data_IF_173798775825
#
_entry.id   IF_173798775825
#
_cell.length_a   1.000
_cell.length_b   1.000
_cell.length_c   1.000
_cell.angle_alpha   90.00
_cell.angle_beta   90.00
_cell.angle_gamma   90.00
#
_symmetry.space_group_name_H-M   'P 1'
#
loop_
_entity.id
_entity.type
_entity.pdbx_description
1 polymer ?
#
# COMPACT_ATOMS: atom_id res chain seq x y z
N UNK A 1 12.76 -10.63 12.27
CA UNK A 1 13.22 -9.26 13.34
C UNK A 1 12.01 -8.19 13.06
N UNK A 2 11.93 -7.43 12.42
CA UNK A 2 11.24 -6.48 11.88
C UNK A 2 9.57 -6.63 11.83
N UNK A 3 9.01 -7.83 11.21
CA UNK A 3 7.88 -7.72 10.74
C UNK A 3 7.28 -8.21 12.15
N UNK A 4 7.88 -8.97 13.38
CA UNK A 4 7.49 -9.32 14.29
C UNK A 4 7.62 -7.93 15.53
N UNK A 5 8.35 -6.86 14.96
CA UNK A 5 8.48 -5.78 15.85
C UNK A 5 7.07 -4.57 15.57
N UNK A 6 6.47 -4.61 14.05
CA UNK A 6 5.28 -4.14 14.03
C UNK A 6 3.95 -4.86 14.63
N UNK A 7 4.14 -6.16 14.42
CA UNK A 7 3.10 -6.65 15.18
C UNK A 7 3.12 -6.26 16.97
N UNK A 8 4.47 -6.95 17.69
CA UNK A 8 4.37 -6.20 18.82
C UNK A 8 4.44 -4.55 19.27
N UNK A 9 4.67 -3.72 17.92
CA UNK A 9 4.33 -2.68 18.14
C UNK A 9 3.02 -2.01 19.02
N UNK A 10 1.69 -2.80 17.40
CA UNK A 10 0.21 -2.87 17.63
C UNK A 10 -0.35 -3.34 18.80
N UNK A 11 0.24 -4.37 19.23
CA UNK A 11 -0.32 -5.24 20.33
C UNK A 11 0.08 -4.23 21.63
N UNK A 12 1.30 -3.70 22.09
CA UNK A 12 1.63 -2.46 22.91
C UNK A 12 1.11 -1.38 23.07
N UNK A 13 0.87 -0.66 21.86
CA UNK A 13 0.15 0.18 21.80
C UNK A 13 -1.18 0.83 20.86
N UNK A 14 -2.04 -0.12 21.64
CA UNK A 14 -3.53 -0.20 20.05
C UNK A 14 -3.54 1.32 19.54
N UNK A 15 -3.55 2.21 20.14
CA UNK A 15 -3.68 3.64 19.30
C UNK A 15 -2.99 3.59 18.24
N UNK A 16 -2.00 3.70 18.08
CA UNK A 16 -1.26 3.20 16.81
C UNK A 16 -1.29 2.75 15.52
N UNK A 17 -2.45 1.48 16.18
CA UNK A 17 -3.50 1.06 14.66
C UNK A 17 -4.22 2.10 14.03
N UNK A 18 -5.18 2.67 15.16
CA UNK A 18 -5.85 3.97 15.04
C UNK A 18 -5.01 4.88 14.27
N UNK A 19 -4.19 5.22 14.70
CA UNK A 19 -3.30 6.19 14.19
C UNK A 19 -3.26 5.82 12.37
N UNK A 20 -2.46 4.41 12.15
CA UNK A 20 -2.34 4.28 11.23
C UNK A 20 -3.64 4.26 10.26
N UNK A 21 -5.20 3.76 10.52
CA UNK A 21 -5.92 3.72 10.32
C UNK A 21 -6.78 5.27 9.70
N UNK A 22 -6.48 5.63 10.59
CA UNK A 22 -6.81 7.55 10.51
C UNK A 22 -5.60 8.55 9.33
N UNK A 23 -4.49 7.75 9.26
CA UNK A 23 -3.98 8.26 7.85
C UNK A 23 -4.21 7.37 6.48
N UNK A 24 -4.24 6.43 6.78
CA UNK A 24 -4.68 5.64 5.74
C UNK A 24 -6.24 5.98 4.91
N UNK A 25 -6.52 6.43 5.56
CA UNK A 25 -8.25 6.67 5.34
C UNK A 25 -8.12 8.21 4.17
N UNK A 26 -7.21 8.63 4.38
CA UNK A 26 -6.73 10.44 4.09
C UNK A 26 -6.77 10.07 2.28
N UNK A 27 -6.62 8.98 1.61
CA UNK A 27 -6.80 8.64 0.18
C UNK A 27 -7.83 7.96 0.00
N UNK A 28 -8.58 6.77 0.87
CA UNK A 28 -9.64 6.49 0.54
C UNK A 28 -10.44 6.69 -0.88
N UNK A 29 -10.94 7.41 -0.92
CA UNK A 29 -12.33 8.47 -1.01
C UNK A 29 -11.55 8.84 -2.79
N UNK A 30 -9.85 8.98 -2.89
CA UNK A 30 -9.70 9.19 -4.47
C UNK A 30 -9.44 7.70 -5.11
N UNK A 31 -9.55 6.71 -4.43
CA UNK A 31 -9.58 5.18 -5.51
C UNK A 31 -10.10 4.05 -4.93
N UNK A 32 -10.93 3.98 -5.24
CA UNK A 32 -11.79 2.68 -5.34
C UNK A 32 -10.84 1.28 -5.09
N UNK A 33 -9.59 1.12 -5.87
CA UNK A 33 -8.62 0.01 -5.53
C UNK A 33 -8.06 0.24 -4.26
N UNK A 34 -7.32 1.55 -4.42
CA UNK A 34 -6.76 1.62 -2.96
C UNK A 34 -7.93 1.59 -1.86
N UNK A 35 -9.17 2.22 -2.08
CA UNK A 35 -10.34 1.86 -0.85
C UNK A 35 -10.18 0.34 -0.49
N UNK A 36 -10.78 -0.47 -1.31
CA UNK A 36 -10.78 -2.03 -1.20
C UNK A 36 -9.60 -2.50 -0.88
N UNK A 37 -8.55 -2.02 -1.23
CA UNK A 37 -7.26 -2.72 0.03
C UNK A 37 -7.15 -2.31 1.33
N UNK A 38 -7.52 -1.31 1.49
CA UNK A 38 -7.52 -0.56 3.13
C UNK A 38 -8.58 -1.24 3.70
N UNK A 39 -10.08 -1.37 3.64
CA UNK A 39 -10.80 -2.00 3.96
C UNK A 39 -10.38 -3.64 4.09
N UNK A 40 -10.05 -4.01 3.42
CA UNK A 40 -9.38 -5.56 3.55
C UNK A 40 -8.24 -5.97 4.53
N UNK A 41 -7.42 -4.07 4.65
CA UNK A 41 -6.37 -4.51 5.29
C UNK A 41 -6.90 -4.04 7.11
N UNK A 42 -8.01 -3.35 6.96
CA UNK A 42 -8.57 -3.23 8.04
C UNK A 42 -9.58 -4.51 9.05
N UNK A 43 -9.58 -5.29 8.04
CA UNK A 43 -10.55 -6.47 8.66
C UNK A 43 -9.33 -7.42 8.81
N UNK A 44 -8.41 -7.73 8.05
CA UNK A 44 -7.00 -8.48 8.51
C UNK A 44 -6.42 -8.24 9.63
N UNK A 45 -6.80 -6.56 10.13
CA UNK A 45 -6.42 -6.05 11.74
C UNK A 45 -7.08 -6.71 12.89
N UNK A 46 -8.56 -6.92 12.23
CA UNK A 46 -9.51 -7.15 13.39
C UNK A 46 -9.55 -9.21 13.38
N UNK A 47 -9.13 -9.58 12.69
CA UNK A 47 -9.09 -11.02 12.54
C UNK A 47 -7.99 -12.43 12.96
N UNK A 48 -7.18 -10.83 12.74
CA UNK A 48 -5.22 -11.85 13.18
C UNK A 48 -5.00 -11.75 14.18
N UNK A 49 -5.94 -12.23 15.40
CA UNK A 49 -5.19 -12.46 16.72
C UNK A 49 -3.97 -13.41 16.31
N UNK A 50 -3.22 -12.65 16.43
CA UNK A 50 -1.66 -13.15 17.06
C UNK A 50 -1.05 -14.46 16.34
N UNK A 51 -1.47 -14.50 14.98
CA UNK A 51 -0.43 -15.47 14.10
C UNK A 51 0.58 -14.88 13.07
N UNK A 52 1.81 -14.68 13.93
CA UNK A 52 3.11 -14.80 13.71
C UNK A 52 2.99 -15.06 12.26
N UNK A 53 2.84 -16.21 11.75
CA UNK A 53 3.53 -16.92 10.29
C UNK A 53 2.74 -15.69 8.98
N UNK A 54 1.82 -14.82 9.47
CA UNK A 54 1.35 -13.92 8.76
C UNK A 54 2.08 -12.60 8.85
N UNK A 55 3.09 -12.10 9.69
CA UNK A 55 3.75 -11.14 9.95
C UNK A 55 4.40 -10.16 8.98
N UNK A 56 4.97 -10.87 8.04
CA UNK A 56 5.75 -10.67 6.47
C UNK A 56 4.54 -9.73 5.86
N UNK A 57 3.96 -10.35 5.05
CA UNK A 57 2.56 -10.48 4.59
C UNK A 57 1.65 -9.51 5.41
N UNK A 58 1.24 -8.94 6.08
CA UNK A 58 0.80 -7.82 7.11
C UNK A 58 2.05 -6.93 6.80
N UNK A 59 2.98 -6.61 7.40
CA UNK A 59 3.54 -5.62 7.83
C UNK A 59 3.61 -5.02 6.00
N UNK A 60 4.37 -6.20 5.04
CA UNK A 60 4.07 -5.69 3.31
C UNK A 60 2.85 -5.05 3.10
N UNK A 61 1.61 -5.46 3.46
CA UNK A 61 0.16 -4.97 3.27
C UNK A 61 0.09 -3.49 3.77
N UNK A 62 0.75 -3.09 4.87
CA UNK A 62 0.63 -1.69 5.78
C UNK A 62 1.92 -0.71 4.64
N UNK A 63 3.28 -0.95 4.55
CA UNK A 63 4.03 -0.53 3.75
C UNK A 63 3.54 0.13 2.53
N UNK A 64 2.93 -0.95 1.42
CA UNK A 64 2.57 -0.94 0.73
C UNK A 64 0.99 0.09 0.45
N UNK A 65 0.01 0.42 1.41
CA UNK A 65 -1.31 0.91 1.54
C UNK A 65 -0.34 2.46 2.08
N UNK A 66 0.81 2.39 2.95
CA UNK A 66 1.10 3.40 3.38
C UNK A 66 1.87 3.96 1.93
N UNK A 67 2.68 3.58 1.52
CA UNK A 67 3.00 3.90 -0.10
C UNK A 67 1.93 4.48 -1.25
N UNK A 68 0.98 3.65 -1.51
CA UNK A 68 -0.12 4.18 -2.31
C UNK A 68 -1.03 5.82 -1.97
N UNK A 69 -0.95 5.72 -0.16
CA UNK A 69 -1.44 6.86 -0.18
C UNK A 69 -1.01 8.02 -0.10
N UNK A 70 0.61 7.91 0.28
CA UNK A 70 1.67 9.66 0.06
C UNK A 70 1.92 9.48 -1.52
N UNK A 71 1.32 8.59 -2.76
CA UNK A 71 1.56 9.06 -4.29
C UNK A 71 0.15 9.46 -4.62
N UNK A 72 -1.18 8.63 -4.00
CA UNK A 72 -2.36 9.44 -4.34
C UNK A 72 -2.39 10.33 -3.48
N UNK A 73 -1.79 11.26 -2.75
CA UNK A 73 -2.06 12.34 -2.46
C UNK A 73 -1.67 13.58 -2.91
N UNK A 74 -0.29 13.07 -2.98
CA UNK A 74 0.90 14.28 -3.32
C UNK A 74 1.74 13.84 -4.65
N UNK A 75 1.35 12.75 -5.93
CA UNK A 75 2.01 12.37 -6.96
C UNK A 75 1.42 12.67 -7.94
N UNK A 76 2.03 13.02 -9.45
CA UNK A 76 0.24 12.41 -10.15
C UNK A 76 -0.33 11.14 -10.75
N UNK A 77 -1.23 11.30 -10.97
CA UNK A 77 -2.10 10.24 -11.20
C UNK A 77 -1.55 9.58 -12.01
N UNK A 78 -0.84 9.18 -12.81
CA UNK A 78 0.13 8.39 -13.83
C UNK A 78 0.80 7.44 -12.99
N UNK A 79 1.45 8.14 -12.06
CA UNK A 79 2.33 7.01 -10.99
C UNK A 79 1.73 6.29 -9.67
N UNK A 80 0.51 7.17 -9.35
CA UNK A 80 -0.15 6.84 -8.22
C UNK A 80 -1.31 5.47 -9.11
N UNK A 81 -1.78 5.89 -10.06
CA UNK A 81 -2.68 4.88 -10.78
C UNK A 81 -1.45 3.39 -11.39
N UNK A 82 -0.30 3.87 -11.86
CA UNK A 82 0.60 2.74 -12.34
C UNK A 82 0.86 1.94 -10.60
N UNK A 83 1.32 2.93 -9.86
CA UNK A 83 1.50 2.20 -8.47
C UNK A 83 0.44 1.28 -7.80
N UNK A 84 -0.85 1.71 -7.90
CA UNK A 84 -2.01 0.74 -7.15
C UNK A 84 -2.55 -0.04 -8.34
N UNK A 85 -2.49 0.19 -9.35
CA UNK A 85 -2.79 -1.58 -10.12
C UNK A 85 -1.36 -2.47 -10.44
N UNK A 86 -0.43 -2.22 -10.25
CA UNK A 86 0.21 -2.91 -10.10
C UNK A 86 1.34 -3.76 -8.61
N UNK A 87 1.19 -2.86 -7.75
CA UNK A 87 1.44 -2.99 -6.46
C UNK A 87 0.05 -3.92 -5.76
N UNK A 88 -1.03 -2.91 -5.73
CA UNK A 88 -2.29 -3.41 -4.80
C UNK A 88 -3.52 -4.04 -5.54
N UNK A 89 -3.34 -4.32 -7.33
CA UNK A 89 -4.00 -5.50 -7.74
C UNK A 89 -3.37 -6.93 -7.38
N UNK A 90 -4.85 -7.75 -7.29
CA UNK A 90 -4.32 -9.20 -7.25
C UNK A 90 -4.39 -10.17 -8.02
N UNK A 91 -3.63 -10.95 -9.11
CA UNK A 91 -2.18 -10.80 -8.31
C UNK A 91 -0.94 -10.17 -8.74
N UNK A 92 -0.26 -9.71 -7.82
CA UNK A 92 0.96 -9.17 -7.87
C UNK A 92 1.76 -9.86 -8.60
N UNK A 93 2.85 -9.87 -9.80
CA UNK A 93 3.63 -10.86 -10.41
C UNK A 93 4.75 -11.09 -9.87
N UNK A 94 5.21 -9.97 -9.13
CA UNK A 94 6.26 -9.74 -8.18
C UNK A 94 7.39 -9.49 -9.06
N UNK A 95 7.25 -9.36 -10.27
CA UNK A 95 8.39 -9.08 -11.72
C UNK A 95 8.44 -7.78 -12.33
N UNK A 96 9.59 -7.25 -12.21
CA UNK A 96 9.93 -6.06 -12.77
C UNK A 96 9.77 -6.07 -14.35
N UNK A 97 8.84 -4.86 -15.26
CA UNK A 97 8.71 -5.21 -16.11
C UNK A 97 6.81 -5.78 -16.99
N UNK A 98 6.04 -5.30 -15.66
CA UNK A 98 4.96 -5.95 -16.40
C UNK A 98 3.88 -4.65 -15.91
N UNK A 99 4.43 -3.51 -15.93
CA UNK A 99 3.88 -2.20 -15.80
C UNK A 99 2.41 -2.24 -17.02
N UNK A 100 0.82 -2.09 -16.41
CA UNK A 100 -0.16 -1.86 -17.22
C UNK A 100 -0.13 -0.88 -17.41
N UNK A 101 -0.12 0.09 -18.04
CA UNK A 101 -0.25 1.49 -18.55
C UNK A 101 0.23 2.01 -19.84
N UNK A 102 -0.30 2.63 -20.02
CA UNK A 102 -0.20 3.32 -21.52
C UNK A 102 1.31 4.25 -22.09
N UNK A 103 1.42 3.90 -23.27
CA UNK A 103 3.16 4.12 -23.45
C UNK A 103 3.35 5.75 -22.89
N UNK A 104 2.69 6.69 -22.93
CA UNK A 104 2.50 8.01 -22.82
C UNK A 104 2.64 8.18 -21.23
N UNK A 105 2.03 7.63 -20.47
CA UNK A 105 2.14 7.38 -18.96
C UNK A 105 3.47 6.84 -18.23
N UNK A 106 3.67 6.16 -19.36
CA UNK A 106 5.24 5.22 -18.86
C UNK A 106 6.45 6.37 -18.97
N UNK A 107 6.34 6.97 -20.58
CA UNK A 107 7.09 8.08 -20.65
C UNK A 107 6.83 9.33 -19.51
N UNK A 108 5.87 9.55 -19.15
CA UNK A 108 6.03 10.52 -18.07
C UNK A 108 6.54 10.65 -16.74
N UNK A 109 6.44 9.00 -16.26
CA UNK A 109 7.01 8.24 -15.12
C UNK A 109 8.39 8.28 -15.06
N UNK A 110 8.78 7.96 -16.38
CA UNK A 110 10.71 7.80 -16.56
C UNK A 110 11.41 9.74 -16.42
N UNK A 111 10.33 10.00 -17.36
CA UNK A 111 10.88 11.32 -17.10
C UNK A 111 10.85 12.40 -15.80
N UNK A 112 9.42 11.74 -15.08
CA UNK A 112 9.48 12.65 -13.61
C UNK A 112 10.88 11.71 -12.74
N UNK A 113 11.50 10.72 -13.28
CA UNK A 113 12.48 9.62 -12.13
C UNK A 113 13.55 10.70 -12.04
N UNK A 114 13.85 11.32 -13.23
CA UNK A 114 15.28 12.13 -13.64
C UNK A 114 16.15 11.64 -14.29
N UNK A 115 15.90 9.91 -14.63
CA UNK A 115 16.61 9.17 -15.62
C UNK A 115 16.45 9.33 -16.86
N UNK A 116 17.27 10.19 -17.35
CA UNK A 116 17.57 10.48 -18.96
C UNK A 116 18.88 9.95 -19.21
#
# INVERSE_FOLDING_TARGET
MMCLDVQRAMQREPASVDALMTELRLAQSQNNRYKAFVDNLARKLTETGNAEKNARRFTEHIALALQANQLIRHSTSDVADAFVNSRLADPWSGTFGTLDCDEGAMQRIIARAGIA
#
